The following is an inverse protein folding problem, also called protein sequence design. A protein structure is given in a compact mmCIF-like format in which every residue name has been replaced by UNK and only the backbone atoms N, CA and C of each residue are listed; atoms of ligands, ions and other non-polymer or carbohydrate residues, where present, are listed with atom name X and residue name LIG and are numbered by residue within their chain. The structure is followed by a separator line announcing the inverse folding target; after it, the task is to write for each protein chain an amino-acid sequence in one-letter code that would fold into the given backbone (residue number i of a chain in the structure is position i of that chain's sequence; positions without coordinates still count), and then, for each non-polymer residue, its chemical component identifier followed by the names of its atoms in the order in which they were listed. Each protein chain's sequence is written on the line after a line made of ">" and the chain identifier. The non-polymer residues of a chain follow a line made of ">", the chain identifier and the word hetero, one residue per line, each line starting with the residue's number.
data_IF_397192654901
#
_entry.id   IF_397192654901
#
_cell.length_a   1.000
_cell.length_b   1.000
_cell.length_c   1.000
_cell.angle_alpha   90.00
_cell.angle_beta   90.00
_cell.angle_gamma   90.00
#
_symmetry.space_group_name_H-M   'P 1'
#
loop_
_entity.id
_entity.type
_entity.pdbx_description
1 polymer ?
#
# COMPACT_ATOMS: atom_id res chain seq x y z
N UNK A 1 39.86 -17.35 8.13
CA UNK A 1 41.39 -17.17 8.58
C UNK A 1 41.60 -17.09 10.34
N UNK A 2 42.13 -18.72 11.03
CA UNK A 2 41.95 -18.56 12.03
C UNK A 2 43.30 -17.54 12.96
N UNK A 3 44.14 -16.93 11.46
CA UNK A 3 45.07 -16.28 11.84
C UNK A 3 44.34 -14.93 11.92
N UNK A 4 44.04 -14.23 10.98
CA UNK A 4 43.42 -12.70 10.66
C UNK A 4 41.93 -12.21 10.89
N UNK A 5 40.89 -13.53 11.81
CA UNK A 5 40.19 -13.47 11.75
C UNK A 5 38.73 -12.91 11.03
N UNK A 6 39.20 -12.75 9.20
CA UNK A 6 38.59 -12.37 8.48
C UNK A 6 38.07 -13.74 7.69
N UNK A 7 37.26 -13.43 7.47
CA UNK A 7 36.10 -14.36 6.43
C UNK A 7 36.90 -14.43 5.28
N UNK A 8 37.68 -15.91 4.62
CA UNK A 8 38.44 -16.23 3.72
C UNK A 8 37.67 -16.16 2.38
N UNK A 9 36.14 -16.78 2.48
CA UNK A 9 35.67 -17.58 1.88
C UNK A 9 34.12 -18.00 2.23
N UNK A 10 33.20 -17.58 1.25
CA UNK A 10 32.18 -17.26 1.32
C UNK A 10 31.31 -18.00 0.10
N UNK A 11 30.34 -19.03 -0.20
CA UNK A 11 29.99 -19.50 -1.35
C UNK A 11 28.25 -19.58 -1.11
N UNK A 12 27.95 -18.69 -1.60
CA UNK A 12 26.38 -18.82 -1.60
C UNK A 12 25.77 -19.61 -2.34
N UNK A 13 25.11 -20.22 -1.32
CA UNK A 13 24.24 -21.95 -1.50
C UNK A 13 23.36 -21.66 -2.21
N UNK A 14 22.14 -20.35 -1.60
CA UNK A 14 20.50 -19.73 -1.97
C UNK A 14 20.54 -18.90 -1.91
N UNK A 15 19.92 -18.16 -3.04
CA UNK A 15 18.93 -16.60 -2.49
C UNK A 15 17.56 -16.82 -2.44
N UNK A 16 17.18 -16.17 -1.33
CA UNK A 16 15.96 -16.51 -1.20
C UNK A 16 15.25 -14.97 -0.99
N UNK A 17 14.06 -14.92 -0.95
CA UNK A 17 13.50 -13.41 -0.75
C UNK A 17 13.22 -13.57 0.96
N UNK A 18 13.54 -12.93 1.34
CA UNK A 18 13.13 -12.36 2.68
C UNK A 18 11.69 -11.85 2.73
N UNK A 19 10.53 -12.20 3.97
CA UNK A 19 9.34 -11.18 3.84
C UNK A 19 9.83 -10.52 4.87
N UNK A 20 9.56 -8.98 4.53
CA UNK A 20 9.95 -7.82 4.93
C UNK A 20 9.54 -7.70 6.22
N UNK A 21 7.59 -8.25 6.86
CA UNK A 21 7.38 -8.06 8.08
C UNK A 21 8.07 -8.40 8.77
N UNK A 22 8.78 -9.68 8.68
CA UNK A 22 9.47 -10.17 9.48
C UNK A 22 11.18 -9.58 9.82
N UNK A 23 11.80 -8.81 9.01
CA UNK A 23 13.12 -8.84 8.54
C UNK A 23 12.95 -7.13 9.36
N UNK A 24 13.99 -7.08 10.27
CA UNK A 24 13.96 -5.70 11.06
C UNK A 24 15.74 -5.65 10.55
N UNK A 25 16.26 -4.62 10.71
CA UNK A 25 16.98 -3.26 10.68
C UNK A 25 17.62 -3.11 11.97
N UNK A 26 19.20 -3.97 12.32
CA UNK A 26 19.14 -3.58 13.81
C UNK A 26 20.00 -2.06 13.81
N UNK A 27 20.05 -1.14 14.16
CA UNK A 27 20.36 0.24 14.21
C UNK A 27 20.26 0.90 15.79
N UNK A 28 21.66 1.79 15.63
CA UNK A 28 21.81 2.73 16.90
C UNK A 28 20.60 3.50 17.17
N UNK A 29 20.45 4.25 18.23
CA UNK A 29 20.08 5.74 18.24
C UNK A 29 19.87 6.54 17.19
N UNK A 30 21.72 6.57 16.68
CA UNK A 30 21.93 7.26 15.52
C UNK A 30 22.18 7.21 14.14
N UNK A 31 21.18 5.27 14.28
CA UNK A 31 20.79 5.43 12.76
C UNK A 31 21.57 4.62 12.11
N UNK A 32 22.94 4.68 12.46
CA UNK A 32 23.97 3.87 12.29
C UNK A 32 23.45 2.24 12.62
N UNK A 33 24.04 1.21 11.24
CA UNK A 33 23.31 -0.14 11.29
C UNK A 33 24.66 -1.19 12.15
N UNK A 34 24.03 -1.64 13.05
CA UNK A 34 25.01 -2.59 13.81
C UNK A 34 24.59 -1.98 15.40
N UNK A 35 25.83 -2.67 16.27
CA UNK A 35 26.12 -1.84 17.23
C UNK A 35 25.07 -2.39 19.14
N UNK A 36 24.10 -3.66 18.50
CA UNK A 36 23.65 -4.03 19.66
C UNK A 36 23.92 -5.42 19.93
N UNK A 37 23.50 -6.35 18.56
CA UNK A 37 23.80 -7.97 19.07
C UNK A 37 25.54 -8.19 18.18
N UNK A 38 26.21 -8.73 18.54
CA UNK A 38 27.20 -9.63 18.41
C UNK A 38 27.00 -10.66 18.18
N UNK A 39 27.71 -11.25 17.13
CA UNK A 39 27.59 -12.85 16.81
C UNK A 39 28.85 -13.52 16.22
N UNK A 40 29.10 -15.48 16.70
CA UNK A 40 30.13 -15.98 16.13
C UNK A 40 29.77 -15.80 14.68
N UNK A 41 30.54 -15.89 13.32
CA UNK A 41 30.35 -16.27 12.06
C UNK A 41 29.99 -17.73 11.89
N UNK A 42 30.78 -18.65 12.88
CA UNK A 42 30.33 -19.93 12.67
C UNK A 42 29.57 -20.41 13.90
N UNK A 43 29.49 -20.34 14.98
CA UNK A 43 28.57 -20.44 16.52
C UNK A 43 27.56 -19.76 16.24
N UNK A 44 26.11 -19.74 15.36
CA UNK A 44 25.52 -18.88 15.32
C UNK A 44 24.17 -18.65 16.42
N UNK A 45 24.25 -19.57 17.35
CA UNK A 45 23.58 -20.32 18.21
C UNK A 45 23.59 -19.53 19.72
N UNK A 46 24.35 -18.23 19.66
CA UNK A 46 24.18 -17.85 20.83
C UNK A 46 24.80 -16.50 20.50
N UNK A 47 24.05 -14.82 20.71
CA UNK A 47 24.13 -13.68 20.69
C UNK A 47 24.78 -13.04 22.05
N UNK A 48 25.60 -12.60 21.55
CA UNK A 48 26.26 -11.53 22.87
C UNK A 48 25.94 -10.09 22.83
N UNK A 49 25.74 -9.66 23.66
CA UNK A 49 25.05 -8.17 23.96
C UNK A 49 26.59 -7.35 23.52
N UNK A 50 26.41 -6.06 22.87
CA UNK A 50 27.40 -5.26 22.28
C UNK A 50 28.00 -4.65 23.99
N UNK A 51 28.91 -4.92 24.59
CA UNK A 51 30.17 -4.97 25.80
C UNK A 51 31.25 -4.95 25.28
N UNK A 52 31.93 -3.46 25.55
CA UNK A 52 33.27 -3.19 25.15
C UNK A 52 34.10 -4.34 25.50
N UNK A 53 33.77 -5.41 26.33
CA UNK A 53 35.02 -6.21 27.32
C UNK A 53 35.19 -7.80 26.45
N UNK A 54 34.37 -8.05 25.50
CA UNK A 54 34.12 -9.48 24.96
C UNK A 54 33.87 -9.36 23.09
N UNK A 55 35.04 -9.07 22.55
CA UNK A 55 35.03 -9.45 21.72
C UNK A 55 35.36 -10.27 20.36
N UNK A 56 35.49 -11.85 21.70
CA UNK A 56 36.07 -12.96 21.22
C UNK A 56 34.65 -13.96 21.86
N UNK A 57 34.30 -14.63 21.04
CA UNK A 57 33.61 -15.64 21.18
C UNK A 57 34.15 -16.97 22.42
N UNK A 58 33.48 -17.30 22.76
CA UNK A 58 33.79 -18.42 24.17
C UNK A 58 34.43 -19.49 23.50
N UNK A 59 34.11 -20.00 22.60
CA UNK A 59 34.25 -21.84 21.80
C UNK A 59 34.80 -21.39 20.99
N UNK A 60 34.68 -20.23 19.59
CA UNK A 60 35.66 -20.62 18.74
C UNK A 60 36.78 -19.80 18.40
N UNK A 61 37.00 -18.13 19.65
CA UNK A 61 37.96 -17.77 19.62
C UNK A 61 38.05 -16.85 18.74
N UNK A 62 37.37 -16.74 17.73
CA UNK A 62 37.17 -15.70 16.45
C UNK A 62 36.91 -14.40 17.22
N UNK A 63 36.92 -13.20 16.38
CA UNK A 63 36.26 -12.05 16.62
C UNK A 63 34.52 -12.29 16.49
N UNK A 64 34.12 -11.43 16.85
CA UNK A 64 32.48 -11.24 16.98
C UNK A 64 32.35 -10.15 16.12
N UNK A 65 31.05 -10.25 15.04
CA UNK A 65 30.75 -9.57 13.96
C UNK A 65 29.68 -8.98 14.30
N UNK A 66 29.01 -7.40 14.19
CA UNK A 66 28.01 -6.55 14.27
C UNK A 66 27.09 -7.39 13.34
N UNK A 67 25.66 -7.75 14.23
CA UNK A 67 24.50 -8.14 13.58
C UNK A 67 24.05 -6.79 12.47
N UNK A 68 23.59 -7.10 11.50
CA UNK A 68 22.69 -5.68 10.77
C UNK A 68 21.41 -5.92 10.30
N UNK A 69 20.78 -7.44 10.40
CA UNK A 69 19.63 -7.51 10.23
C UNK A 69 19.08 -8.86 11.58
N UNK A 70 17.85 -8.79 11.37
CA UNK A 70 17.29 -9.79 12.65
C UNK A 70 15.93 -10.56 11.43
N UNK A 71 15.95 -11.60 11.48
CA UNK A 71 14.43 -11.89 11.03
C UNK A 71 13.57 -12.63 11.99
N UNK A 72 12.50 -12.45 12.46
CA UNK A 72 11.89 -12.65 13.58
C UNK A 72 10.84 -13.89 12.88
N UNK A 73 11.10 -14.35 11.46
CA UNK A 73 10.42 -15.41 11.10
C UNK A 73 10.35 -16.65 11.60
N UNK A 74 9.45 -17.54 12.36
CA UNK A 74 9.53 -18.48 12.90
C UNK A 74 9.08 -18.69 14.31
N UNK A 75 8.42 -19.61 14.95
CA UNK A 75 7.64 -19.95 15.84
C UNK A 75 9.14 -20.08 17.10
N UNK A 76 9.82 -19.45 17.38
CA UNK A 76 10.88 -19.80 18.67
C UNK A 76 12.28 -19.68 17.92
N UNK A 77 12.66 -19.06 16.79
CA UNK A 77 14.93 -18.58 16.90
C UNK A 77 14.51 -17.33 15.64
N UNK A 78 15.15 -16.38 16.50
CA UNK A 78 15.27 -15.12 15.56
C UNK A 78 16.59 -15.67 14.81
N UNK A 79 16.68 -15.38 13.66
CA UNK A 79 17.66 -15.77 12.79
C UNK A 79 18.41 -14.40 12.53
N UNK A 80 20.05 -13.79 12.87
CA UNK A 80 20.74 -13.02 13.11
C UNK A 80 21.31 -13.01 11.20
N UNK A 81 21.90 -11.91 10.79
CA UNK A 81 22.40 -11.67 9.84
C UNK A 81 23.90 -10.76 9.64
N UNK A 82 24.64 -10.87 9.38
CA UNK A 82 26.35 -10.00 9.42
C UNK A 82 25.46 -9.29 8.41
N UNK A 83 26.75 -8.15 8.24
CA UNK A 83 26.92 -7.53 6.75
C UNK A 83 27.16 -8.09 5.65
N UNK A 84 26.71 -7.81 4.49
CA UNK A 84 26.82 -8.73 3.00
C UNK A 84 25.78 -9.36 3.07
N UNK A 85 24.87 -10.61 3.91
CA UNK A 85 24.07 -11.65 3.86
C UNK A 85 23.05 -11.22 3.18
N UNK A 86 22.09 -10.13 4.00
CA UNK A 86 21.10 -9.14 3.41
C UNK A 86 20.84 -7.91 2.54
N UNK A 87 20.57 -8.21 0.70
CA UNK A 87 20.57 -7.14 0.21
C UNK A 87 19.23 -6.20 0.64
N UNK A 88 19.05 -5.17 1.30
CA UNK A 88 18.35 -3.97 1.44
C UNK A 88 18.77 -3.10 0.83
N UNK A 89 17.19 -2.62 -0.10
CA UNK A 89 17.05 -1.80 -1.07
C UNK A 89 16.18 -1.02 -1.25
N UNK A 90 16.05 0.42 -0.77
CA UNK A 90 14.71 1.37 -0.80
C UNK A 90 14.06 1.65 -1.86
N UNK A 91 13.41 0.86 -2.65
CA UNK A 91 12.69 2.02 -3.82
C UNK A 91 12.13 3.37 -4.18
N UNK A 92 11.51 3.74 -2.81
CA UNK A 92 11.09 4.69 -2.67
C UNK A 92 11.25 5.80 -1.46
N UNK A 93 11.60 6.67 -1.26
CA UNK A 93 11.74 7.95 -0.61
C UNK A 93 12.86 7.03 0.49
N UNK A 94 13.91 6.61 0.24
CA UNK A 94 14.81 6.11 1.15
C UNK A 94 15.44 7.47 1.73
N UNK A 95 15.39 6.53 3.36
CA UNK A 95 16.26 7.02 4.54
C UNK A 95 17.07 6.37 4.98
N UNK A 96 18.11 6.63 5.73
CA UNK A 96 19.06 6.11 6.57
C UNK A 96 19.23 4.43 7.05
N UNK A 97 17.63 4.25 7.34
CA UNK A 97 17.13 2.71 7.32
C UNK A 97 16.59 2.00 6.61
N UNK A 98 15.05 2.59 6.33
CA UNK A 98 14.49 2.35 5.70
C UNK A 98 13.67 3.15 4.90
N UNK A 99 13.02 2.69 3.67
CA UNK A 99 12.22 3.39 2.09
C UNK A 99 10.40 3.70 3.22
N UNK A 100 10.38 4.63 2.40
CA UNK A 100 8.82 4.97 3.01
C UNK A 100 7.93 4.97 1.91
N UNK A 101 6.71 3.76 2.11
CA UNK A 101 5.61 3.21 0.62
C UNK A 101 5.47 4.33 0.07
N UNK A 102 5.03 4.61 -1.11
CA UNK A 102 3.84 5.61 -1.75
C UNK A 102 2.43 5.58 -1.22
N UNK A 103 1.89 4.35 -0.78
CA UNK A 103 1.22 3.91 -0.35
C UNK A 103 0.41 4.83 1.83
N UNK A 104 1.78 4.85 2.32
CA UNK A 104 1.90 5.93 3.09
C UNK A 104 1.54 7.39 3.01
N UNK A 105 1.65 7.73 1.63
CA UNK A 105 1.69 8.84 1.59
C UNK A 105 0.06 9.35 1.20
N UNK A 106 -0.13 8.01 0.30
CA UNK A 106 -1.65 8.19 -0.02
C UNK A 106 -2.20 7.46 0.46
N UNK A 107 -2.29 7.32 1.80
CA UNK A 107 -3.10 6.44 3.10
C UNK A 107 -4.71 7.03 3.01
N UNK A 108 -4.53 8.51 3.17
CA UNK A 108 -5.82 8.75 2.89
C UNK A 108 -7.18 8.75 1.73
N UNK A 109 -6.05 8.62 0.78
CA UNK A 109 -7.12 8.49 -0.74
C UNK A 109 -7.54 6.96 -0.49
N UNK A 110 -6.48 5.98 -0.42
CA UNK A 110 -7.00 4.50 -0.19
C UNK A 110 -8.35 3.96 0.95
N UNK A 111 -7.72 5.34 2.00
CA UNK A 111 -9.42 4.99 2.53
C UNK A 111 -10.37 5.38 2.47
N UNK A 112 -10.91 6.24 1.54
CA UNK A 112 -11.61 6.98 0.90
C UNK A 112 -12.04 6.03 0.44
N UNK A 113 -11.12 5.57 -0.96
CA UNK A 113 -12.09 4.55 -1.69
C UNK A 113 -12.69 3.40 -1.02
N UNK A 114 -11.55 2.47 0.03
CA UNK A 114 -12.10 1.74 0.79
C UNK A 114 -13.11 1.92 1.49
N UNK A 115 -13.93 2.97 1.97
CA UNK A 115 -14.65 3.85 2.88
C UNK A 115 -16.15 3.37 1.51
N UNK A 116 -15.73 4.47 0.59
CA UNK A 116 -16.89 3.99 -0.33
C UNK A 116 -16.74 3.14 -0.60
N UNK A 117 -16.50 2.30 -1.33
CA UNK A 117 -16.50 0.69 -1.69
C UNK A 117 -17.64 -0.36 -0.50
N UNK A 118 -16.81 0.13 1.07
CA UNK A 118 -17.91 -0.65 2.04
C UNK A 118 -18.72 -0.02 1.76
N UNK A 119 -19.12 1.32 1.90
CA UNK A 119 -20.93 2.03 1.69
C UNK A 119 -21.73 1.92 0.44
N UNK A 120 -21.23 1.66 -0.84
CA UNK A 120 -21.80 0.59 -1.72
C UNK A 120 -22.34 -0.85 -0.98
N UNK A 121 -21.46 -1.55 -1.17
CA UNK A 121 -20.95 -2.67 -0.49
C UNK A 121 -23.21 -2.87 0.46
N UNK A 122 -22.54 -1.73 1.44
CA UNK A 122 -23.63 -1.33 2.68
C UNK A 122 -24.90 -1.08 2.35
N UNK A 123 -24.81 -0.16 0.78
CA UNK A 123 -26.39 -0.03 0.21
C UNK A 123 -26.75 -0.89 -0.55
N UNK A 124 -26.05 -1.62 -1.50
CA UNK A 124 -26.99 -2.67 -1.99
C UNK A 124 -27.42 -3.94 -0.78
N UNK A 125 -26.32 -4.48 -0.12
CA UNK A 125 -26.54 -5.26 1.06
C UNK A 125 -27.83 -4.96 1.89
N UNK A 126 -28.26 -3.56 2.23
CA UNK A 126 -28.84 -3.32 3.49
C UNK A 126 -30.50 -3.14 3.09
N UNK A 127 -30.09 -2.48 1.27
CA UNK A 127 -31.08 -1.76 0.40
C UNK A 127 -32.12 -0.85 1.71
N UNK A 128 -31.46 -0.29 2.63
CA UNK A 128 -32.08 0.31 3.67
C UNK A 128 -31.39 1.89 3.24
N UNK A 129 -32.13 2.25 2.11
CA UNK A 129 -31.98 3.61 1.93
C UNK A 129 -33.47 4.39 2.26
N UNK A 130 -34.12 4.91 3.17
CA UNK A 130 -35.38 5.46 3.36
C UNK A 130 -35.25 6.63 1.92
N UNK A 131 -36.04 6.40 1.33
CA UNK A 131 -36.23 7.41 -0.16
C UNK A 131 -36.93 8.32 0.44
N UNK A 132 -37.76 8.49 1.03
CA UNK A 132 -37.78 10.37 2.25
C UNK A 132 -39.02 9.80 2.72
N UNK A 133 -39.01 11.07 3.43
CA UNK A 133 -40.87 11.11 4.23
C UNK A 133 -41.76 12.21 3.34
N UNK A 134 -43.22 11.46 3.15
CA UNK A 134 -43.53 12.35 2.84
C UNK A 134 -44.48 13.51 3.46
N UNK A 135 -43.81 14.77 3.77
CA UNK A 135 -44.65 15.74 4.33
C UNK A 135 -45.69 15.98 3.63
N UNK A 136 -47.03 15.56 4.81
CA UNK A 136 -48.38 16.20 4.82
C UNK A 136 -48.46 17.48 6.16
N UNK A 137 -49.66 18.50 5.05
CA UNK A 137 -50.08 19.57 6.26
C UNK A 137 -51.29 18.99 6.80
N UNK A 138 -51.20 19.18 8.34
CA UNK A 138 -52.39 18.68 8.54
C UNK A 138 -53.12 19.24 10.20
N UNK A 139 -53.99 19.38 10.51
CA UNK A 139 -54.63 19.85 11.44
C UNK A 139 -55.01 19.34 13.22
N UNK A 140 -54.63 18.16 13.27
CA UNK A 140 -54.76 17.28 14.09
C UNK A 140 -53.38 16.69 14.43
N UNK A 141 -52.88 16.91 15.67
CA UNK A 141 -52.05 16.35 16.17
C UNK A 141 -52.01 15.08 17.14
N UNK A 142 -53.35 14.29 17.28
CA UNK A 142 -53.31 13.40 18.29
C UNK A 142 -53.46 12.34 17.11
N UNK A 143 -53.97 12.64 15.64
CA UNK A 143 -53.77 11.39 14.86
C UNK A 143 -52.65 11.07 14.51
N UNK A 144 -51.46 11.68 14.78
CA UNK A 144 -50.05 11.48 14.30
C UNK A 144 -49.18 10.27 14.75
N UNK A 145 -49.72 10.88 16.58
CA UNK A 145 -49.26 9.39 17.66
C UNK A 145 -49.59 7.82 16.80
N UNK A 146 -50.92 8.05 16.90
CA UNK A 146 -51.67 6.70 16.63
C UNK A 146 -50.70 6.14 15.26
N UNK A 147 -50.74 7.26 14.56
CA UNK A 147 -50.05 7.21 12.77
C UNK A 147 -48.59 6.99 13.26
N UNK A 148 -47.44 7.69 14.31
CA UNK A 148 -46.31 7.07 14.09
C UNK A 148 -46.24 5.74 14.36
N UNK A 149 -46.90 5.21 15.35
CA UNK A 149 -46.80 3.53 15.59
C UNK A 149 -47.71 2.56 14.68
N UNK A 150 -48.17 2.57 14.45
CA UNK A 150 -48.75 2.17 12.71
C UNK A 150 -47.62 2.17 11.38
N UNK A 151 -46.99 3.29 11.57
CA UNK A 151 -45.19 3.54 10.69
C UNK A 151 -44.48 3.19 11.42
N UNK A 152 -44.21 2.81 12.71
CA UNK A 152 -43.00 2.23 13.32
C UNK A 152 -43.66 0.39 12.58
N UNK A 153 -44.59 -0.05 13.13
CA UNK A 153 -45.00 -1.55 12.59
C UNK A 153 -44.81 -1.64 11.08
N UNK A 154 -45.25 -0.52 10.19
CA UNK A 154 -45.09 -0.70 9.02
C UNK A 154 -43.65 -0.72 8.59
N UNK A 155 -42.74 0.02 9.01
CA UNK A 155 -41.03 0.01 8.83
C UNK A 155 -40.39 -0.91 9.31
N UNK A 156 -41.00 -1.73 10.39
CA UNK A 156 -40.43 -3.10 10.94
C UNK A 156 -40.89 -4.17 9.77
N UNK A 157 -41.92 -3.78 9.09
CA UNK A 157 -42.34 -5.07 7.88
C UNK A 157 -41.89 -5.14 7.15
N UNK A 158 -41.94 -3.57 6.55
CA UNK A 158 -41.11 -3.47 5.01
C UNK A 158 -40.17 -2.19 4.95
N UNK A 159 -39.05 -2.70 4.78
CA UNK A 159 -38.00 -1.79 4.97
C UNK A 159 -37.96 -0.64 3.91
N UNK A 160 -38.64 -0.67 3.16
CA UNK A 160 -39.21 0.22 1.92
C UNK A 160 -40.02 1.26 2.02
N UNK A 161 -41.24 0.99 3.14
CA UNK A 161 -41.94 1.82 3.08
C UNK A 161 -41.16 2.66 3.55
N UNK A 162 -42.42 4.28 2.70
CA UNK A 162 -41.70 5.61 2.65
C UNK A 162 -42.89 6.60 4.00
N UNK A 163 -42.66 6.42 5.15
CA UNK A 163 -43.65 7.43 6.16
C UNK A 163 -43.71 8.57 5.57
N UNK A 164 -45.07 9.33 5.67
CA UNK A 164 -45.80 10.40 6.00
C UNK A 164 -45.85 10.74 6.49
N UNK A 165 -45.17 11.79 6.87
CA UNK A 165 -44.67 12.76 8.38
C UNK A 165 -45.74 14.04 8.03
N UNK A 166 -46.91 14.15 9.20
CA UNK A 166 -47.67 15.20 9.49
C UNK A 166 -46.65 16.37 9.87
N UNK A 167 -46.65 17.62 8.80
CA UNK A 167 -46.29 19.15 9.36
C UNK A 167 -47.71 20.19 10.05
N UNK A 168 -47.34 20.81 10.78
CA UNK A 168 -48.04 21.99 11.27
C UNK A 168 -47.86 23.28 10.42
N UNK A 169 -48.93 23.90 9.22
CA UNK A 169 -48.64 25.02 8.58
C UNK A 169 -49.84 25.78 9.24
N UNK A 170 -49.79 27.00 9.96
CA UNK A 170 -50.38 27.89 10.28
C UNK A 170 -51.38 28.73 9.43
N UNK A 171 -50.92 28.13 8.37
CA UNK A 171 -52.00 28.83 7.09
C UNK A 171 -52.42 27.94 6.27
N UNK A 172 -53.83 27.38 6.40
CA UNK A 172 -54.49 26.00 6.00
C UNK A 172 -54.35 25.94 4.12
N UNK A 173 -53.23 26.23 3.58
CA UNK A 173 -52.89 25.58 2.30
C UNK A 173 -52.37 24.60 2.36
N UNK A 174 -52.78 23.31 2.22
CA UNK A 174 -52.40 22.07 2.27
C UNK A 174 -50.58 21.99 1.01
N UNK A 175 -49.47 22.00 1.64
CA UNK A 175 -48.80 21.42 0.44
C UNK A 175 -47.93 19.81 1.01
N UNK A 176 -48.37 19.34 -0.42
CA UNK A 176 -47.46 17.90 0.15
C UNK A 176 -46.03 18.14 -0.62
N UNK A 177 -45.10 17.85 0.79
CA UNK A 177 -43.54 17.89 -0.18
C UNK A 177 -42.95 16.92 0.62
N UNK A 178 -42.61 15.99 -0.65
CA UNK A 178 -41.36 15.08 -0.23
C UNK A 178 -39.92 15.44 -0.13
N UNK A 179 -39.68 15.17 1.17
CA UNK A 179 -38.01 15.55 1.65
C UNK A 179 -38.10 14.42 1.38
N UNK A 180 -36.50 14.09 0.17
CA UNK A 180 -35.65 13.31 -0.16
C UNK A 180 -34.35 12.96 0.94
N UNK A 181 -34.47 12.02 1.69
CA UNK A 181 -33.24 12.56 2.84
C UNK A 181 -32.21 11.98 1.96
N UNK A 182 -31.44 11.68 1.40
CA UNK A 182 -30.20 11.38 0.42
C UNK A 182 -30.60 11.35 -1.22
N UNK A 183 -29.51 11.66 -1.92
CA UNK A 183 -29.75 11.28 -3.28
C UNK A 183 -29.69 10.52 -3.59
N UNK A 184 -29.41 9.34 -5.03
CA UNK A 184 -29.06 8.36 -5.21
C UNK A 184 -27.64 7.98 -5.22
N UNK A 185 -27.23 7.02 -5.34
CA UNK A 185 -26.00 6.70 -6.00
C UNK A 185 -25.39 7.36 -7.28
N UNK A 186 -26.34 7.67 -7.76
CA UNK A 186 -25.72 8.12 -9.50
C UNK A 186 -26.02 9.36 -8.69
N UNK A 187 -26.83 9.98 -8.54
CA UNK A 187 -26.54 11.39 -8.54
C UNK A 187 -25.48 12.17 -7.19
N UNK A 188 -25.36 11.65 -6.69
CA UNK A 188 -23.87 12.30 -5.91
C UNK A 188 -22.67 11.81 -6.27
N UNK A 189 -22.83 11.36 -7.79
CA UNK A 189 -21.35 11.29 -8.72
C UNK A 189 -20.15 10.45 -8.16
N UNK A 190 -21.04 9.31 -7.41
CA UNK A 190 -19.32 8.39 -6.82
C UNK A 190 -18.75 7.91 -8.22
N UNK A 191 -19.21 7.59 -8.98
CA UNK A 191 -18.65 7.24 -10.12
C UNK A 191 -17.11 7.84 -10.58
N UNK A 192 -17.36 9.50 -10.60
CA UNK A 192 -16.49 10.51 -10.95
C UNK A 192 -15.52 10.37 -10.21
N UNK A 193 -15.64 10.91 -8.83
CA UNK A 193 -14.76 11.08 -7.52
C UNK A 193 -14.07 9.53 -7.22
N UNK A 194 -14.87 8.72 -7.48
CA UNK A 194 -13.80 6.97 -7.60
C UNK A 194 -12.92 6.86 -8.39
N UNK A 195 -13.00 7.50 -10.06
CA UNK A 195 -12.17 7.43 -10.90
C UNK A 195 -11.32 8.56 -10.51
N UNK A 196 -11.39 9.45 -10.68
CA UNK A 196 -10.36 10.84 -9.96
C UNK A 196 -9.39 10.05 -8.98
N UNK A 197 -10.09 9.47 -7.92
CA UNK A 197 -9.06 8.86 -7.00
C UNK A 197 -8.60 8.35 -7.16
N UNK A 198 -8.42 7.10 -8.32
CA UNK A 198 -7.79 5.94 -8.67
C UNK A 198 -6.86 6.80 -9.75
N UNK A 199 -7.23 7.39 -10.64
CA UNK A 199 -6.29 8.11 -11.15
C UNK A 199 -4.91 8.86 -10.58
N UNK A 200 -5.57 9.40 -9.76
CA UNK A 200 -4.69 10.13 -8.34
C UNK A 200 -3.48 9.33 -8.02
N UNK A 201 -4.16 7.86 -7.75
CA UNK A 201 -2.92 6.78 -7.27
C UNK A 201 -2.21 6.19 -8.33
N UNK A 202 -2.92 5.96 -9.24
CA UNK A 202 -2.07 5.76 -10.62
C UNK A 202 -1.09 6.55 -11.61
N UNK A 203 -1.77 8.00 -11.22
CA UNK A 203 -0.31 8.77 -11.54
C UNK A 203 1.01 9.08 -10.47
N UNK A 204 0.19 8.65 -9.56
CA UNK A 204 1.99 8.58 -8.43
C UNK A 204 2.65 7.46 -8.60
N UNK A 205 2.12 6.04 -9.49
CA UNK A 205 3.11 4.85 -9.57
C UNK A 205 3.56 5.60 -11.12
N UNK A 206 3.14 6.41 -11.90
CA UNK A 206 3.51 6.91 -13.16
C UNK A 206 3.00 6.11 -14.02
N UNK A 207 1.55 5.39 -13.95
CA UNK A 207 0.79 4.90 -14.77
C UNK A 207 0.29 6.04 -15.17
N UNK A 208 -0.13 5.54 -16.47
CA UNK A 208 -0.71 6.37 -17.24
C UNK A 208 -2.60 6.11 -17.66
N UNK A 209 -3.40 6.71 -17.28
CA UNK A 209 -4.61 6.42 -17.62
C UNK A 209 -5.33 5.77 -18.88
N UNK A 210 -4.36 5.94 -20.11
CA UNK A 210 -3.91 5.16 -21.11
C UNK A 210 -4.15 3.23 -21.06
N UNK A 211 -3.35 2.55 -19.76
CA UNK A 211 -3.44 1.57 -19.85
C UNK A 211 -4.23 1.19 -18.60
N UNK A 212 -5.36 2.12 -18.16
CA UNK A 212 -6.64 1.56 -16.88
C UNK A 212 -7.33 1.84 -18.11
N UNK A 213 -7.73 1.87 -19.14
CA UNK A 213 -9.09 1.78 -19.65
C UNK A 213 -10.22 2.83 -19.86
N UNK A 214 -9.38 3.91 -19.52
CA UNK A 214 -10.25 5.62 -19.87
C UNK A 214 -10.12 5.81 -20.95
N UNK A 215 -10.05 4.99 -22.22
CA UNK A 215 -9.86 5.68 -23.27
C UNK A 215 -11.22 6.69 -24.03
N UNK A 216 -12.67 6.63 -23.11
CA UNK A 216 -13.73 7.24 -23.49
C UNK A 216 -13.78 8.45 -23.17
N UNK A 217 -12.67 9.79 -22.49
CA UNK A 217 -12.41 10.93 -23.00
C UNK A 217 -10.98 11.44 -23.46
N UNK A 218 -9.95 10.28 -23.79
CA UNK A 218 -8.97 10.73 -24.20
C UNK A 218 -8.94 10.93 -25.50
N UNK A 219 -9.23 12.33 -26.15
CA UNK A 219 -9.43 13.19 -27.36
C UNK A 219 -8.14 13.66 -28.02
N UNK A 220 -7.33 12.47 -28.53
CA UNK A 220 -6.09 12.72 -29.23
C UNK A 220 -4.97 12.18 -29.24
N UNK A 221 -4.92 11.69 -30.49
CA UNK A 221 -3.38 10.55 -30.87
C UNK A 221 -2.30 11.59 -30.06
N UNK A 222 -2.00 12.84 -30.44
CA UNK A 222 -1.20 13.57 -29.75
C UNK A 222 -0.85 13.13 -27.75
N UNK A 223 -2.05 13.31 -27.18
CA UNK A 223 -1.59 12.90 -26.04
C UNK A 223 -1.43 11.49 -25.66
N UNK A 224 -1.44 10.83 -26.30
CA UNK A 224 -1.39 9.04 -26.12
C UNK A 224 0.24 8.81 -25.98
N UNK A 225 1.35 9.54 -26.83
CA UNK A 225 2.66 9.56 -27.05
C UNK A 225 3.25 9.74 -25.88
N UNK A 226 2.83 11.15 -25.19
CA UNK A 226 3.04 11.60 -23.77
C UNK A 226 3.09 10.74 -22.69
N UNK A 227 1.82 10.11 -22.72
CA UNK A 227 1.15 8.98 -22.00
C UNK A 227 2.18 7.87 -21.84
N UNK A 228 1.87 7.54 -23.11
CA UNK A 228 3.32 6.09 -23.19
C UNK A 228 4.78 6.39 -22.12
N UNK A 229 5.00 7.96 -22.83
CA UNK A 229 6.74 8.23 -21.86
C UNK A 229 6.39 7.93 -21.16
N UNK A 230 5.52 8.93 -20.10
CA UNK A 230 5.47 8.66 -18.59
C UNK A 230 5.89 7.14 -17.79
N UNK A 231 4.97 6.43 -18.59
CA UNK A 231 4.76 5.36 -18.01
C UNK A 231 6.66 4.66 -17.98
N UNK A 232 6.64 4.53 -19.67
CA UNK A 232 7.88 4.35 -19.77
C UNK A 232 9.04 4.74 -19.01
N UNK A 233 9.13 6.04 -18.34
CA UNK A 233 10.06 6.54 -17.56
C UNK A 233 9.80 5.61 -16.30
N UNK A 234 8.42 5.68 -15.60
CA UNK A 234 8.40 4.88 -14.45
C UNK A 234 8.74 3.88 -14.56
N UNK A 235 8.83 3.02 -15.60
CA UNK A 235 9.36 1.54 -15.85
C UNK A 235 10.41 1.55 -15.78
N UNK A 236 11.25 2.63 -16.56
CA UNK A 236 12.64 2.55 -16.53
C UNK A 236 13.69 3.10 -15.15
N UNK A 237 12.69 3.71 -14.43
CA UNK A 237 13.61 4.09 -13.50
C UNK A 237 13.38 2.61 -12.54
N UNK A 238 12.27 1.67 -12.61
CA UNK A 238 12.44 0.34 -11.89
C UNK A 238 13.37 -0.43 -12.44
N UNK A 239 13.28 -0.63 -13.19
CA UNK A 239 14.76 -1.17 -14.04
C UNK A 239 16.15 -0.94 -13.42
N UNK A 240 16.25 0.43 -14.02
CA UNK A 240 17.66 0.99 -13.59
C UNK A 240 17.87 0.47 -11.95
N UNK A 241 16.71 0.69 -10.90
CA UNK A 241 17.24 -0.15 -9.56
C UNK A 241 17.81 -1.36 -10.00
N UNK A 242 17.46 -2.53 -10.56
CA UNK A 242 17.78 -3.53 -10.52
C UNK A 242 19.39 -3.67 -11.07
N UNK A 243 19.03 -3.22 -12.80
CA UNK A 243 20.63 -3.19 -13.08
C UNK A 243 21.40 -2.07 -12.36
N UNK A 244 21.55 -1.30 -11.61
CA UNK A 244 22.67 -0.59 -10.98
C UNK A 244 22.98 -1.22 -9.70
N UNK A 245 21.91 -1.40 -8.68
CA UNK A 245 22.03 -1.93 -7.75
C UNK A 245 22.03 -3.30 -7.71
N UNK A 246 20.96 -3.92 -7.70
CA UNK A 246 20.61 -5.34 -7.71
C UNK A 246 21.16 -6.97 -8.18
N UNK A 247 21.69 -6.58 -9.47
CA UNK A 247 22.02 -7.73 -10.24
C UNK A 247 24.02 -7.28 -10.04
N UNK A 248 24.64 -5.87 -10.12
CA UNK A 248 25.81 -6.08 -9.52
C UNK A 248 26.60 -6.48 -8.12
N UNK A 249 25.97 -6.13 -7.56
CA UNK A 249 26.04 -6.50 -5.99
C UNK A 249 25.77 -8.53 -5.92
N UNK A 250 24.66 -8.96 -6.81
CA UNK A 250 24.53 -10.62 -6.63
C UNK A 250 25.66 -10.95 -7.22
N UNK A 251 26.31 -10.62 -8.78
CA UNK A 251 27.05 -11.15 -9.11
C UNK A 251 28.61 -11.14 -8.49
N UNK A 252 28.87 -9.73 -8.23
CA UNK A 252 30.20 -9.04 -6.78
C UNK A 252 30.25 -10.18 -5.67
N UNK A 253 28.83 -10.76 -4.98
CA UNK A 253 28.66 -11.97 -3.93
C UNK A 253 28.92 -13.23 -4.86
N UNK A 254 28.19 -13.60 -6.15
CA UNK A 254 28.52 -14.90 -6.54
C UNK A 254 29.90 -15.16 -7.40
N UNK A 255 30.53 -14.04 -7.07
CA UNK A 255 32.30 -14.02 -7.96
C UNK A 255 32.37 -13.89 -9.19
N UNK A 256 31.05 -13.40 -9.70
CA UNK A 256 30.94 -13.57 -11.40
C UNK A 256 31.45 -11.88 -11.93
N UNK A 257 32.56 -12.09 -12.84
CA UNK A 257 32.56 -10.67 -12.94
C UNK A 257 33.19 -9.97 -14.21
N UNK A 258 32.50 -11.40 -15.05
CA UNK A 258 32.85 -11.47 -16.33
C UNK A 258 31.10 -11.08 -17.62
N UNK A 259 30.20 -10.64 -17.16
CA UNK A 259 29.18 -10.87 -17.27
C UNK A 259 28.22 -9.35 -16.49
N UNK A 260 27.33 -8.49 -17.90
CA UNK A 260 26.60 -7.75 -16.89
C UNK A 260 25.30 -8.05 -17.69
N UNK A 261 24.10 -7.88 -16.43
CA UNK A 261 23.11 -7.97 -16.97
C UNK A 261 21.81 -6.67 -16.89
N UNK A 262 21.51 -6.63 -18.19
CA UNK A 262 20.77 -5.57 -18.26
C UNK A 262 19.58 -5.34 -18.80
N UNK A 263 18.71 -5.24 -18.09
CA UNK A 263 17.32 -5.34 -19.48
C UNK A 263 16.85 -4.56 -20.00
N UNK A 264 16.37 -5.48 -20.92
CA UNK A 264 15.91 -4.64 -22.28
C UNK A 264 15.42 -3.62 -21.80
N UNK A 265 15.54 -2.52 -22.86
CA UNK A 265 14.71 -1.11 -22.32
C UNK A 265 13.51 -1.45 -22.91
N UNK A 266 12.57 -0.72 -22.20
CA UNK A 266 10.70 -0.74 -22.37
C UNK A 266 10.40 0.02 -23.85
N UNK A 267 11.63 1.00 -24.66
CA UNK A 267 10.66 1.36 -25.56
C UNK A 267 11.32 0.49 -26.73
N UNK A 268 10.52 -0.09 -27.62
CA UNK A 268 10.58 -0.21 -29.42
C UNK A 268 10.95 0.86 -29.62
N UNK A 269 12.06 1.24 -29.82
CA UNK A 269 12.33 2.17 -30.67
C UNK A 269 12.36 1.56 -32.06
N UNK A 270 11.02 2.01 -33.01
CA UNK A 270 10.77 1.52 -34.57
C UNK A 270 12.07 1.73 -34.74
N UNK A 271 12.69 -0.04 -35.26
CA UNK A 271 14.09 -0.02 -35.69
C UNK A 271 13.67 0.61 -37.00
N UNK A 272 12.12 1.26 -37.73
CA UNK A 272 11.98 1.72 -38.77
C UNK A 272 12.90 3.47 -39.24
N UNK A 273 13.16 3.84 -38.10
CA UNK A 273 14.31 5.35 -38.32
C UNK A 273 15.41 5.41 -38.49
N UNK A 274 16.26 3.81 -38.48
CA UNK A 274 17.78 3.56 -38.53
C UNK A 274 17.65 3.70 -40.56
N UNK A 275 16.56 3.41 -41.30
CA UNK A 275 17.37 3.53 -42.62
C UNK A 275 17.50 4.69 -43.28
#
# INVERSE_FOLDING_TARGET
>A
DPHTGKIMFYRVKEIMRGDPTFMRIVADKRGVRGGRYLICPVHRDRTYPYSEEDDRCEECNLDLQDVYFINTAGSGKTQYYIEGEIVHISKFSPSKLYGRSPVATMWRQAMTLTAMDNFMYLSYQKRRMPRGVLAITTDNIQSTAAFWKGTEEKMERDPHYIPKVGIESATGRGRVEFVRFMDTLDEMQYGAVRDELRMRIAAFYGVSNIFMMDSGKGGGLNNEGLQILVTNRAVEFGQKLYSRDIFPRLFSEMGITDWEMTLYPNEEEDEVTRL
#
